data_IF_531857228815
#
_entry.id   IF_531857228815
#
_cell.length_a   1.000
_cell.length_b   1.000
_cell.length_c   1.000
_cell.angle_alpha   90.00
_cell.angle_beta   90.00
_cell.angle_gamma   90.00
#
_symmetry.space_group_name_H-M   'P 1'
#
loop_
_entity.id
_entity.type
_entity.pdbx_description
1 polymer ?
#
# COMPACT_ATOMS: atom_id res chain seq x y z
N UNK A 1 -3.27 -37.07 6.79
CA UNK A 1 -2.33 -36.66 6.34
C UNK A 1 -2.31 -35.51 7.45
N UNK A 2 -3.32 -34.64 7.84
CA UNK A 2 -2.59 -34.08 9.47
C UNK A 2 -2.08 -34.63 10.35
N UNK A 3 -2.51 -35.91 10.54
CA UNK A 3 -2.04 -37.07 11.58
C UNK A 3 -0.64 -37.51 11.56
N UNK A 4 -0.37 -37.72 10.19
CA UNK A 4 1.16 -37.77 9.59
C UNK A 4 1.66 -36.36 10.20
N UNK A 5 1.44 -35.67 9.65
CA UNK A 5 2.37 -34.45 9.87
C UNK A 5 2.79 -34.09 11.31
N UNK A 6 1.57 -34.51 12.38
CA UNK A 6 1.97 -34.41 13.62
C UNK A 6 3.17 -35.12 14.50
N UNK A 7 2.84 -36.34 13.89
CA UNK A 7 4.29 -37.02 13.97
C UNK A 7 5.38 -36.78 13.69
N UNK A 8 5.41 -35.86 12.52
CA UNK A 8 6.67 -35.38 12.42
C UNK A 8 7.17 -34.32 12.81
N UNK A 9 6.12 -34.06 13.96
CA UNK A 9 6.57 -32.14 14.19
C UNK A 9 6.40 -32.43 15.95
N UNK A 10 6.79 -33.93 16.21
CA UNK A 10 6.98 -33.90 18.01
C UNK A 10 8.37 -33.22 18.38
N UNK A 11 8.08 -31.57 18.63
CA UNK A 11 9.10 -30.41 19.12
C UNK A 11 9.84 -31.04 20.07
N UNK A 12 11.33 -30.65 19.81
CA UNK A 12 12.02 -31.31 21.14
C UNK A 12 12.51 -29.61 22.17
N UNK A 13 12.12 -29.49 23.00
CA UNK A 13 12.71 -28.20 23.72
C UNK A 13 14.08 -27.83 23.12
N UNK A 14 13.96 -26.81 22.94
CA UNK A 14 15.80 -26.12 22.52
C UNK A 14 16.17 -26.75 21.30
N UNK A 15 15.53 -27.20 20.31
CA UNK A 15 16.04 -27.58 18.51
C UNK A 15 16.06 -26.28 18.11
N UNK A 16 17.63 -26.56 17.63
CA UNK A 16 17.22 -25.16 16.15
C UNK A 16 16.25 -25.43 14.87
N UNK A 17 15.79 -24.63 14.26
CA UNK A 17 15.23 -24.51 13.03
C UNK A 17 15.72 -25.46 11.94
N UNK A 18 17.17 -25.36 12.05
CA UNK A 18 18.07 -26.10 11.05
C UNK A 18 17.89 -27.24 11.53
N UNK A 19 18.48 -27.94 12.67
CA UNK A 19 18.12 -29.47 13.81
C UNK A 19 17.02 -29.75 13.50
N UNK A 20 15.48 -28.74 13.30
CA UNK A 20 14.11 -29.81 13.09
C UNK A 20 14.51 -29.84 11.59
N UNK A 21 14.71 -29.24 10.19
CA UNK A 21 14.41 -29.49 9.23
C UNK A 21 15.35 -30.88 9.02
N UNK A 22 16.79 -30.63 9.54
CA UNK A 22 17.42 -31.92 9.42
C UNK A 22 16.68 -33.48 9.77
N UNK A 23 16.08 -32.96 10.99
CA UNK A 23 15.15 -34.23 11.37
C UNK A 23 14.01 -34.53 10.79
N UNK A 24 13.31 -33.49 9.85
CA UNK A 24 12.25 -33.32 9.61
C UNK A 24 13.14 -34.27 7.86
N UNK A 25 13.64 -34.28 7.82
CA UNK A 25 13.97 -34.88 6.75
C UNK A 25 14.18 -35.94 6.68
N UNK A 26 15.24 -36.48 7.88
CA UNK A 26 15.56 -38.20 8.01
C UNK A 26 14.36 -38.39 8.27
N UNK A 27 13.18 -37.99 8.67
CA UNK A 27 12.74 -38.82 8.82
C UNK A 27 11.89 -40.06 8.14
N UNK A 28 11.51 -41.55 7.94
CA UNK A 28 11.53 -42.54 7.36
C UNK A 28 9.99 -41.95 6.19
N UNK A 29 9.76 -41.26 6.66
CA UNK A 29 8.46 -40.97 5.29
C UNK A 29 8.60 -39.90 4.42
N UNK A 30 10.00 -38.81 4.76
CA UNK A 30 10.00 -37.90 4.00
C UNK A 30 10.47 -38.12 2.88
N UNK A 31 11.18 -39.35 2.27
CA UNK A 31 11.60 -39.54 0.84
C UNK A 31 10.38 -40.17 0.29
N UNK A 32 9.20 -40.45 0.60
CA UNK A 32 8.15 -40.82 -0.26
C UNK A 32 7.19 -39.68 -0.20
N UNK A 33 7.51 -38.21 -0.17
CA UNK A 33 6.47 -36.90 -0.34
C UNK A 33 6.78 -36.72 -1.10
N UNK A 34 6.07 -35.87 -2.33
CA UNK A 34 6.03 -35.30 -3.44
C UNK A 34 6.04 -33.77 -3.30
N UNK A 35 6.47 -33.03 -4.00
CA UNK A 35 6.52 -31.85 -3.76
C UNK A 35 5.10 -31.26 -3.33
N UNK A 36 3.83 -31.90 -4.05
CA UNK A 36 2.37 -31.15 -3.36
C UNK A 36 2.73 -31.67 -1.47
N UNK A 37 3.10 -32.55 -0.94
CA UNK A 37 3.08 -32.84 0.08
C UNK A 37 3.64 -32.01 1.18
N UNK A 38 5.07 -32.05 0.56
CA UNK A 38 6.23 -30.93 1.11
C UNK A 38 5.46 -29.12 0.98
N UNK A 39 4.97 -28.63 0.16
CA UNK A 39 3.69 -28.04 0.01
C UNK A 39 2.86 -27.58 1.10
N UNK A 40 2.15 -28.85 1.33
CA UNK A 40 1.39 -28.62 1.99
C UNK A 40 1.81 -28.91 3.01
N UNK A 41 2.56 -29.46 3.65
CA UNK A 41 3.93 -29.05 5.28
C UNK A 41 3.86 -27.59 5.08
N UNK A 42 4.80 -27.32 4.64
CA UNK A 42 4.68 -25.55 4.99
C UNK A 42 3.50 -25.23 4.81
N UNK A 43 2.77 -25.26 4.36
CA UNK A 43 1.11 -24.63 4.20
C UNK A 43 0.55 -25.05 5.54
N UNK A 44 0.55 -26.16 6.65
CA UNK A 44 0.44 -26.10 7.57
C UNK A 44 1.30 -25.69 8.63
N UNK A 45 2.76 -25.80 8.48
CA UNK A 45 3.95 -25.05 9.37
C UNK A 45 3.14 -23.40 9.22
N UNK A 46 2.86 -22.55 8.54
CA UNK A 46 2.42 -21.36 7.98
C UNK A 46 1.41 -21.57 8.88
N UNK A 47 0.59 -22.12 8.86
CA UNK A 47 -0.78 -21.41 9.57
C UNK A 47 -0.99 -21.97 10.90
N UNK A 48 0.15 -23.02 11.17
CA UNK A 48 0.40 -23.29 13.03
C UNK A 48 1.09 -22.05 13.39
N UNK A 49 2.13 -21.26 12.37
CA UNK A 49 2.67 -19.97 12.73
C UNK A 49 2.22 -18.61 13.24
N UNK A 50 0.88 -19.14 12.39
CA UNK A 50 -0.21 -17.80 12.60
C UNK A 50 -0.56 -17.96 13.98
N UNK A 51 -1.19 -18.83 14.48
CA UNK A 51 -1.96 -19.27 15.58
C UNK A 51 -1.21 -18.90 17.01
N UNK A 52 0.22 -18.98 16.94
CA UNK A 52 1.57 -18.34 18.07
C UNK A 52 1.86 -16.90 17.88
N UNK A 53 1.02 -16.33 16.56
CA UNK A 53 1.86 -15.21 16.31
C UNK A 53 1.16 -13.55 17.45
N UNK A 54 0.27 -14.23 17.80
CA UNK A 54 0.08 -13.07 19.49
C UNK A 54 -0.01 -13.86 20.72
N UNK A 55 0.76 -15.17 21.01
CA UNK A 55 1.04 -15.51 22.61
C UNK A 55 2.57 -15.93 22.33
N UNK A 56 3.66 -16.44 21.45
CA UNK A 56 4.71 -16.54 21.38
C UNK A 56 5.54 -16.56 20.00
N UNK A 57 5.86 -15.46 20.08
CA UNK A 57 6.77 -14.81 19.47
C UNK A 57 8.13 -16.06 18.53
N UNK A 58 8.63 -16.41 19.44
CA UNK A 58 9.53 -17.43 19.53
C UNK A 58 9.24 -18.55 18.55
N UNK A 59 8.48 -19.03 19.15
CA UNK A 59 7.62 -20.25 18.37
C UNK A 59 7.23 -20.05 16.95
N UNK A 60 6.09 -18.84 16.62
CA UNK A 60 6.38 -18.41 15.44
C UNK A 60 7.12 -18.11 14.72
N UNK A 61 8.49 -17.63 15.35
CA UNK A 61 9.75 -17.60 14.22
C UNK A 61 10.54 -19.09 13.98
N UNK A 62 10.10 -19.70 14.96
CA UNK A 62 10.92 -21.48 14.76
C UNK A 62 10.12 -21.87 13.20
N UNK A 63 8.77 -22.00 13.31
CA UNK A 63 8.12 -22.69 12.83
C UNK A 63 7.90 -21.68 11.15
N UNK A 64 8.24 -20.51 11.15
CA UNK A 64 8.37 -19.69 10.33
C UNK A 64 10.01 -19.95 9.73
N UNK A 65 11.08 -20.33 10.02
CA UNK A 65 12.17 -20.70 9.87
C UNK A 65 12.25 -21.94 9.08
N UNK A 66 11.59 -23.42 9.76
CA UNK A 66 11.44 -24.32 9.66
C UNK A 66 10.85 -24.32 8.07
N UNK A 67 9.82 -23.26 7.93
CA UNK A 67 8.99 -23.38 6.72
C UNK A 67 9.71 -22.82 5.39
N UNK A 68 10.60 -21.79 5.74
CA UNK A 68 11.64 -21.05 4.69
C UNK A 68 12.59 -22.09 4.49
N UNK A 69 13.01 -23.15 5.71
CA UNK A 69 14.33 -23.95 5.29
C UNK A 69 14.05 -25.00 4.51
N UNK A 70 12.74 -25.66 4.62
CA UNK A 70 11.56 -26.92 3.49
C UNK A 70 11.61 -26.42 2.32
N UNK A 71 11.17 -25.07 1.92
CA UNK A 71 10.65 -24.54 1.15
C UNK A 71 10.44 -23.16 0.88
N UNK A 72 10.57 -23.00 0.09
CA UNK A 72 11.17 -21.30 0.49
C UNK A 72 9.72 -20.25 0.22
N UNK A 73 8.89 -20.22 1.33
CA UNK A 73 7.44 -19.78 0.86
C UNK A 73 7.34 -18.45 1.32
N UNK A 74 6.96 -17.67 -0.06
CA UNK A 74 7.12 -16.23 0.40
C UNK A 74 6.27 -15.84 1.51
N UNK A 75 5.47 -16.59 2.15
CA UNK A 75 4.59 -16.39 3.09
C UNK A 75 5.60 -15.85 4.65
N UNK A 76 6.14 -16.78 4.53
CA UNK A 76 7.48 -17.34 5.62
C UNK A 76 7.95 -16.08 5.34
N UNK A 77 8.80 -15.64 4.39
CA UNK A 77 9.77 -14.92 4.04
C UNK A 77 9.39 -13.72 4.44
N UNK A 78 8.00 -12.96 3.64
CA UNK A 78 7.29 -11.98 3.98
C UNK A 78 7.06 -11.83 5.85
N UNK A 79 6.55 -12.89 6.15
CA UNK A 79 6.41 -12.54 7.74
C UNK A 79 8.11 -12.49 8.56
N UNK A 80 8.62 -13.03 8.42
CA UNK A 80 9.76 -12.99 9.19
C UNK A 80 10.52 -11.82 9.27
N UNK A 81 10.77 -10.97 7.62
CA UNK A 81 11.00 -10.00 7.45
C UNK A 81 10.29 -8.73 8.51
N UNK A 82 8.64 -8.89 7.98
CA UNK A 82 7.42 -7.88 9.21
C UNK A 82 8.19 -8.26 10.61
N UNK A 83 8.39 -9.40 10.84
CA UNK A 83 9.23 -9.32 12.55
C UNK A 83 10.18 -8.76 12.46
N UNK A 84 11.29 -8.60 11.96
CA UNK A 84 12.55 -8.08 12.10
C UNK A 84 12.41 -6.52 11.97
N UNK A 85 11.50 -5.41 10.77
CA UNK A 85 11.17 -4.70 10.45
C UNK A 85 10.59 -4.13 11.92
N UNK A 86 9.05 -4.22 12.23
CA UNK A 86 9.11 -3.79 13.26
C UNK A 86 9.36 -4.25 15.31
N UNK A 87 10.35 -5.52 15.23
CA UNK A 87 10.66 -5.76 16.11
C UNK A 87 9.35 -6.54 17.03
N UNK A 88 9.38 -7.35 18.14
CA UNK A 88 8.04 -7.49 18.46
C UNK A 88 8.19 -8.13 20.33
N UNK A 89 7.28 -7.81 21.26
CA UNK A 89 7.48 -7.96 22.33
C UNK A 89 6.11 -8.89 22.53
N UNK A 90 6.88 -10.02 23.40
CA UNK A 90 5.41 -11.12 24.13
C UNK A 90 4.66 -10.08 24.84
N UNK A 91 3.51 -10.47 24.55
CA UNK A 91 2.55 -9.78 25.53
C UNK A 91 2.55 -10.32 26.77
N UNK A 92 2.90 -11.20 26.88
CA UNK A 92 2.98 -11.70 29.08
C UNK A 92 4.20 -11.91 29.30
N UNK A 93 4.54 -11.61 30.17
CA UNK A 93 5.95 -11.77 30.65
C UNK A 93 6.43 -13.59 30.94
N UNK A 94 7.04 -13.38 29.66
CA UNK A 94 8.34 -14.66 29.64
C UNK A 94 9.91 -14.57 29.54
N UNK A 95 10.57 -15.52 30.31
CA UNK A 95 11.87 -15.33 30.33
C UNK A 95 12.50 -15.13 28.95
N UNK A 96 11.49 -15.46 27.95
CA UNK A 96 11.94 -15.42 26.78
C UNK A 96 12.50 -14.10 25.70
N UNK A 97 13.40 -13.46 25.31
CA UNK A 97 14.12 -12.37 24.86
C UNK A 97 12.84 -12.08 23.62
N UNK A 98 12.10 -10.96 23.81
CA UNK A 98 11.82 -9.36 22.59
C UNK A 98 12.88 -10.38 21.51
N UNK A 99 12.08 -9.92 20.19
CA UNK A 99 12.69 -9.97 18.75
C UNK A 99 12.78 -8.61 19.08
N UNK A 100 14.15 -8.23 18.62
CA UNK A 100 14.79 -6.66 18.27
C UNK A 100 14.81 -6.37 17.41
N UNK A 101 14.28 -5.05 16.57
CA UNK A 101 14.37 -4.82 15.49
C UNK A 101 15.81 -4.71 14.93
N UNK A 102 15.70 -5.36 13.68
CA UNK A 102 16.79 -5.46 12.72
C UNK A 102 16.41 -5.23 10.96
N UNK A 103 16.50 -3.70 10.49
CA UNK A 103 16.55 -3.26 9.51
C UNK A 103 17.04 -3.75 8.35
N UNK A 104 18.47 -4.73 8.54
CA UNK A 104 19.18 -4.98 7.72
C UNK A 104 18.56 -6.37 7.44
N UNK A 105 18.31 -7.44 8.19
CA UNK A 105 17.64 -8.97 7.96
C UNK A 105 15.95 -8.50 7.48
N UNK A 106 15.53 -7.47 8.14
CA UNK A 106 14.53 -7.08 7.09
C UNK A 106 13.94 -6.82 6.30
N UNK A 107 15.11 -6.12 5.35
CA UNK A 107 15.36 -6.13 4.28
C UNK A 107 15.80 -6.93 3.64
N UNK A 108 16.41 -7.97 4.19
CA UNK A 108 16.56 -9.08 3.13
C UNK A 108 15.77 -10.13 2.70
N UNK A 109 15.12 -10.26 4.09
CA UNK A 109 13.87 -10.82 3.82
C UNK A 109 12.69 -10.65 3.30
N UNK A 110 12.32 -8.91 3.07
CA UNK A 110 11.14 -8.37 2.74
C UNK A 110 11.80 -8.09 0.88
N UNK A 111 13.03 -8.08 0.72
CA UNK A 111 13.49 -7.84 -0.77
C UNK A 111 13.04 -9.56 -1.60
N UNK A 112 13.80 -10.55 -1.11
CA UNK A 112 13.26 -11.86 -1.20
C UNK A 112 11.99 -11.75 -1.79
N UNK A 113 10.64 -11.64 -0.51
CA UNK A 113 9.82 -12.02 -0.97
C UNK A 113 9.18 -11.04 -1.94
N UNK A 114 9.89 -9.90 -2.29
CA UNK A 114 9.04 -8.82 -3.31
C UNK A 114 9.81 -9.61 -4.30
N UNK A 115 10.38 -10.29 -4.90
CA UNK A 115 11.15 -10.93 -5.91
C UNK A 115 9.84 -11.76 -6.73
N UNK A 116 8.95 -12.04 -5.64
CA UNK A 116 8.01 -13.05 -6.05
C UNK A 116 6.58 -11.96 -6.18
N UNK A 117 6.22 -10.65 -6.36
CA UNK A 117 5.66 -9.92 -6.26
C UNK A 117 4.27 -10.02 -5.24
N UNK A 118 5.16 -10.22 -4.35
CA UNK A 118 4.02 -10.13 -2.98
C UNK A 118 3.61 -8.57 -2.39
N UNK A 119 2.75 -7.99 -2.48
CA UNK A 119 1.98 -6.80 -2.12
C UNK A 119 2.57 -6.69 -0.64
N UNK A 120 2.48 -6.79 0.20
CA UNK A 120 2.37 -7.18 1.73
C UNK A 120 4.19 -6.77 1.18
N UNK A 121 4.87 -7.73 1.22
CA UNK A 121 6.60 -7.16 1.43
C UNK A 121 6.89 -5.88 0.57
N UNK A 122 6.52 -5.64 -0.31
CA UNK A 122 6.42 -4.12 -1.21
C UNK A 122 6.27 -3.44 -0.41
N UNK A 123 5.01 -2.82 0.27
CA UNK A 123 4.03 -2.64 1.01
C UNK A 123 5.16 -2.05 2.37
N UNK A 124 5.66 -3.12 2.95
CA UNK A 124 6.91 -3.20 4.10
C UNK A 124 8.08 -2.47 3.77
N UNK A 125 8.42 -2.82 2.21
CA UNK A 125 9.67 -2.55 1.61
C UNK A 125 9.61 -0.23 1.47
N UNK A 126 8.69 -0.21 1.06
CA UNK A 126 7.91 1.01 1.33
C UNK A 126 8.26 1.60 2.38
N UNK A 127 7.53 1.13 3.36
CA UNK A 127 7.49 1.95 4.44
C UNK A 127 9.15 1.75 5.25
N UNK A 128 9.90 0.89 5.43
CA UNK A 128 11.27 0.82 5.78
C UNK A 128 12.01 2.03 4.63
N UNK A 129 11.89 2.35 3.81
CA UNK A 129 12.28 3.19 3.13
C UNK A 129 11.95 4.54 3.44
N UNK A 130 10.82 5.01 3.94
CA UNK A 130 10.00 5.92 4.70
C UNK A 130 11.06 6.14 5.46
N UNK A 131 11.08 5.37 6.45
CA UNK A 131 11.68 5.75 8.18
C UNK A 131 13.15 6.03 7.74
N UNK A 132 14.14 5.51 6.51
CA UNK A 132 15.15 5.68 6.09
C UNK A 132 15.61 7.05 4.92
N UNK A 133 14.14 7.71 5.30
CA UNK A 133 14.09 9.14 4.22
C UNK A 133 14.06 8.70 2.75
N UNK A 134 14.64 7.32 2.32
CA UNK A 134 14.96 7.33 1.17
C UNK A 134 13.16 7.36 0.12
N UNK A 135 13.17 8.56 -0.40
CA UNK A 135 11.59 8.98 -0.97
C UNK A 135 11.25 7.98 -2.08
N UNK A 136 12.46 8.14 -2.78
CA UNK A 136 12.50 7.44 -4.23
C UNK A 136 12.00 6.33 -4.17
N UNK A 137 12.85 4.98 -3.45
CA UNK A 137 12.59 3.52 -3.74
C UNK A 137 11.39 3.79 -2.88
N UNK A 138 11.19 4.42 -1.49
CA UNK A 138 9.36 4.65 -0.76
C UNK A 138 8.13 4.57 -1.86
N UNK A 139 8.53 5.34 -3.04
CA UNK A 139 7.63 5.30 -3.79
C UNK A 139 7.12 4.00 -4.65
N UNK A 140 8.63 4.00 -5.28
CA UNK A 140 8.61 2.41 -6.26
C UNK A 140 8.23 1.29 -5.95
N UNK A 141 7.99 1.06 -4.54
CA UNK A 141 7.85 -0.14 -3.90
C UNK A 141 6.59 0.46 -3.42
N UNK A 142 5.71 1.08 -2.82
CA UNK A 142 4.28 1.34 -3.06
C UNK A 142 3.53 1.64 -3.54
N UNK A 143 4.12 1.99 -4.63
CA UNK A 143 3.11 2.12 -6.13
C UNK A 143 3.22 0.43 -6.77
N UNK A 144 4.21 -0.14 -6.45
CA UNK A 144 4.23 -1.71 -6.83
C UNK A 144 3.42 -2.61 -5.91
N UNK A 145 3.38 -2.18 -5.12
CA UNK A 145 2.23 -2.70 -4.21
C UNK A 145 0.72 -2.28 -4.58
N UNK A 146 0.18 -1.20 -5.21
CA UNK A 146 -0.86 -0.49 -5.47
C UNK A 146 -1.07 -0.55 -6.17
N UNK A 147 -0.08 -1.19 -7.32
CA UNK A 147 -0.86 -1.82 -8.61
C UNK A 147 -1.58 -2.89 -8.61
N UNK A 148 -1.14 -3.81 -7.60
CA UNK A 148 -2.13 -4.81 -7.20
C UNK A 148 -2.99 -4.84 -6.14
N UNK A 149 -3.89 -3.21 -5.57
CA UNK A 149 -4.44 -3.19 -5.43
C UNK A 149 -4.49 -3.51 -3.27
N UNK A 150 -3.13 -3.45 -3.33
CA UNK A 150 -2.99 -3.50 -1.76
C UNK A 150 -3.73 -2.56 -0.89
N UNK A 151 -4.15 -2.71 -0.08
CA UNK A 151 -5.54 -1.34 0.52
C UNK A 151 -4.47 -0.40 1.44
N UNK A 152 -3.06 -0.96 2.30
CA UNK A 152 -2.68 -0.13 2.90
C UNK A 152 -1.59 0.17 2.02
N UNK A 153 -1.04 0.36 1.07
CA UNK A 153 -0.40 0.92 0.28
C UNK A 153 -1.02 1.76 -0.95
N UNK A 154 -2.13 1.75 -0.97
CA UNK A 154 -3.23 2.69 -1.64
C UNK A 154 -3.39 3.54 -0.50
N UNK A 155 -3.32 3.83 0.94
CA UNK A 155 -3.87 3.97 2.16
C UNK A 155 -2.57 5.34 1.93
N UNK A 156 -1.58 4.77 2.40
CA UNK A 156 -0.04 5.62 2.39
C UNK A 156 0.10 6.36 1.23
N UNK A 157 -0.19 5.78 0.23
CA UNK A 157 0.25 6.76 -1.29
C UNK A 157 -0.78 8.14 -0.96
N UNK A 158 -2.49 7.84 -0.54
CA UNK A 158 -3.27 8.94 -0.45
C UNK A 158 -2.66 9.92 0.14
N UNK A 159 -1.93 9.49 1.76
CA UNK A 159 -1.63 10.14 2.60
C UNK A 159 -0.15 11.20 2.24
N UNK A 160 0.24 10.75 1.61
CA UNK A 160 2.08 11.10 0.88
C UNK A 160 1.50 12.38 0.12
N UNK A 161 0.61 12.06 -0.35
CA UNK A 161 0.29 13.11 -1.81
C UNK A 161 -0.56 13.88 -1.33
N UNK A 162 -1.34 13.58 0.34
CA UNK A 162 -2.09 14.84 0.14
C UNK A 162 -1.15 15.90 1.12
N UNK A 163 -0.52 15.13 2.22
CA UNK A 163 0.89 16.44 2.78
C UNK A 163 1.97 16.51 1.74
N UNK A 164 2.42 16.01 0.94
CA UNK A 164 3.31 16.05 0.57
C UNK A 164 4.69 15.87 1.26
N UNK A 165 5.16 15.59 0.72
CA UNK A 165 7.11 15.72 1.53
C UNK A 165 8.11 16.56 0.93
N UNK A 166 9.28 16.27 1.43
CA UNK A 166 10.25 17.29 1.04
C UNK A 166 11.11 17.38 -0.54
N UNK A 167 10.52 15.94 -1.03
CA UNK A 167 11.29 15.75 -2.64
C UNK A 167 9.70 15.39 -3.55
N UNK A 168 8.17 14.86 -2.27
CA UNK A 168 7.04 14.70 -3.32
C UNK A 168 6.31 16.11 -2.92
N UNK A 169 5.93 16.82 -4.23
CA UNK A 169 4.91 17.29 -4.24
C UNK A 169 3.81 16.67 -3.73
N UNK A 170 2.87 18.27 -2.95
CA UNK A 170 1.11 17.94 -2.71
C UNK A 170 0.49 18.11 -3.92
N UNK A 171 -0.15 16.81 -4.11
CA UNK A 171 -1.26 16.37 -5.24
C UNK A 171 -2.82 16.38 -4.88
N UNK A 172 -3.62 16.68 -4.31
CA UNK A 172 -5.01 16.48 -4.19
C UNK A 172 -5.60 15.56 -5.15
N UNK A 173 -5.50 15.81 -6.71
CA UNK A 173 -6.26 14.82 -7.20
C UNK A 173 -5.63 13.13 -7.29
N UNK A 174 -4.08 12.95 -7.36
CA UNK A 174 -3.80 11.78 -6.68
C UNK A 174 -4.25 11.12 -5.28
N UNK A 175 -3.94 12.48 -4.37
CA UNK A 175 -4.43 11.76 -2.97
C UNK A 175 -6.12 11.62 -3.05
N UNK A 176 -6.66 12.00 -3.54
CA UNK A 176 -8.07 11.69 -3.42
C UNK A 176 -8.42 10.30 -4.09
N UNK A 177 -7.92 9.99 -5.73
CA UNK A 177 -7.83 8.77 -6.16
C UNK A 177 -7.71 7.72 -5.55
N UNK A 178 -6.20 8.08 -4.90
CA UNK A 178 -5.80 6.71 -4.16
C UNK A 178 -6.59 6.22 -2.99
N UNK A 179 -7.23 7.35 -2.08
CA UNK A 179 -8.46 6.89 -1.22
C UNK A 179 -9.66 6.40 -1.43
N UNK A 180 -10.23 6.84 -2.85
CA UNK A 180 -10.98 6.09 -3.92
C UNK A 180 -10.90 4.68 -4.01
N UNK A 181 -10.18 4.62 -4.17
CA UNK A 181 -9.14 3.11 -4.45
C UNK A 181 -9.35 2.12 -3.36
N UNK A 182 -8.54 2.81 -1.88
CA UNK A 182 -8.61 2.37 -0.87
C UNK A 182 -10.03 1.88 -0.26
N UNK A 183 -11.01 2.74 -0.67
CA UNK A 183 -12.25 2.43 0.05
C UNK A 183 -13.16 1.16 -0.31
N UNK A 184 -12.92 1.35 -2.19
CA UNK A 184 -12.89 0.24 -2.69
C UNK A 184 -12.67 -1.29 -2.75
N UNK A 185 -11.15 -1.20 -2.06
CA UNK A 185 -10.33 -2.72 -1.66
C UNK A 185 -11.01 -2.65 -0.01
N UNK A 186 -11.83 -2.13 0.36
CA UNK A 186 -12.13 -2.32 1.93
C UNK A 186 -11.20 -1.73 3.46
N UNK A 187 -10.32 -0.49 2.65
CA UNK A 187 -10.15 -0.05 4.08
C UNK A 187 -10.32 0.81 4.26
N UNK A 188 -10.92 0.87 6.29
CA UNK A 188 -11.88 1.93 6.60
C UNK A 188 -11.09 3.38 6.73
N UNK A 189 -9.73 3.25 6.66
CA UNK A 189 -8.81 4.35 6.50
C UNK A 189 -9.45 5.42 5.45
N UNK A 190 -9.31 4.83 4.48
CA UNK A 190 -9.57 5.13 3.19
C UNK A 190 -11.18 6.00 3.22
N UNK A 191 -12.48 5.36 4.06
CA UNK A 191 -13.77 5.84 4.23
C UNK A 191 -13.57 6.91 5.38
N UNK A 192 -12.38 6.76 5.97
CA UNK A 192 -12.54 7.82 7.17
C UNK A 192 -12.08 9.07 6.48
N UNK A 193 -10.76 8.84 5.94
CA UNK A 193 -10.15 10.70 4.68
C UNK A 193 -11.12 11.16 3.93
N UNK A 194 -12.24 10.01 3.24
CA UNK A 194 -12.97 10.57 2.18
C UNK A 194 -14.25 11.22 2.64
N UNK A 195 -14.73 10.60 4.33
CA UNK A 195 -15.76 11.51 4.67
C UNK A 195 -15.69 12.90 5.69
N UNK A 196 -14.11 12.80 6.10
CA UNK A 196 -13.61 13.97 6.69
C UNK A 196 -12.97 14.68 6.08
N UNK A 197 -12.32 14.41 5.08
CA UNK A 197 -11.41 15.27 4.15
C UNK A 197 -11.64 15.42 2.82
N UNK A 198 -12.54 14.75 2.25
CA UNK A 198 -13.08 14.46 0.61
C UNK A 198 -13.03 15.62 0.19
N UNK A 199 -14.28 16.74 0.70
CA UNK A 199 -14.65 18.26 0.40
C UNK A 199 -13.56 19.55 0.63
N UNK A 200 -12.97 19.04 1.60
CA UNK A 200 -11.46 19.71 1.82
C UNK A 200 -10.37 19.67 0.90
N UNK A 201 -10.40 18.46 0.63
CA UNK A 201 -9.48 18.00 -1.18
C UNK A 201 -10.03 18.40 -2.25
N UNK A 202 -11.22 18.14 -2.43
CA UNK A 202 -12.09 18.73 -3.59
C UNK A 202 -11.62 20.32 -3.68
N UNK A 203 -12.00 20.58 -2.42
CA UNK A 203 -12.02 22.63 -2.79
C UNK A 203 -10.54 22.77 -2.83
N UNK A 204 -9.78 21.96 -2.26
CA UNK A 204 -8.17 22.58 -2.61
C UNK A 204 -7.41 22.09 -3.72
N UNK A 205 -7.81 21.38 -4.30
CA UNK A 205 -7.56 21.20 -5.68
C UNK A 205 -8.16 22.10 -6.74
N UNK A 206 -9.52 22.72 -6.46
CA UNK A 206 -9.83 23.63 -7.38
C UNK A 206 -9.55 24.56 -7.31
N UNK A 207 -9.14 24.90 -6.33
CA UNK A 207 -8.50 26.84 -6.22
C UNK A 207 -7.10 26.21 -6.57
N UNK A 208 -6.30 25.39 -6.45
CA UNK A 208 -4.68 25.04 -6.91
C UNK A 208 -5.00 25.01 -8.30
N UNK A 209 -5.75 24.71 -8.71
CA UNK A 209 -6.23 24.32 -10.42
C UNK A 209 -6.54 25.62 -11.07
N UNK A 210 -7.24 26.74 -10.53
CA UNK A 210 -7.94 27.81 -10.54
C UNK A 210 -6.41 28.37 -10.76
N UNK A 211 -5.51 28.68 -9.89
CA UNK A 211 -4.28 29.36 -9.69
C UNK A 211 -3.42 29.17 -10.92
N UNK A 212 -3.60 27.84 -11.36
CA UNK A 212 -2.54 27.20 -12.63
C UNK A 212 -3.29 27.49 -13.81
N UNK A 213 -4.25 27.85 -13.92
CA UNK A 213 -5.15 27.81 -15.62
C UNK A 213 -5.18 29.65 -15.10
N UNK A 214 -5.33 30.40 -14.50
CA UNK A 214 -4.52 31.56 -14.61
C UNK A 214 -3.32 32.16 -14.85
N UNK A 215 -2.40 31.31 -14.10
CA UNK A 215 -0.89 31.32 -14.84
C UNK A 215 -0.77 31.53 -16.22
N UNK A 216 -1.73 30.55 -16.74
CA UNK A 216 -1.44 29.72 -18.38
C UNK A 216 -2.74 30.72 -18.99
N UNK A 217 -2.92 31.89 -18.57
CA UNK A 217 -4.03 33.19 -19.19
C UNK A 217 -5.15 33.08 -19.05
N UNK A 218 -6.08 32.21 -18.13
CA UNK A 218 -6.90 32.74 -18.05
C UNK A 218 -7.10 33.83 -17.19
N UNK A 219 -8.73 34.31 -17.88
CA UNK A 219 -8.77 36.32 -16.86
C UNK A 219 -9.77 36.02 -16.47
N UNK A 220 -9.76 36.66 -14.98
CA UNK A 220 -11.47 36.58 -14.73
C UNK A 220 -11.94 37.97 -15.12
N UNK A 221 -13.51 37.85 -15.10
CA UNK A 221 -14.29 38.57 -16.06
C UNK A 221 -15.40 38.43 -14.71
N UNK A 222 -15.83 40.06 -14.49
CA UNK A 222 -16.81 40.90 -13.78
C UNK A 222 -18.27 39.94 -14.04
N UNK A 223 -18.52 40.32 -15.37
CA UNK A 223 -20.04 39.28 -15.89
C UNK A 223 -20.09 38.92 -17.12
N UNK A 224 -20.44 38.02 -17.80
CA UNK A 224 -20.32 37.41 -19.47
C UNK A 224 -21.49 36.00 -19.10
N UNK A 225 -21.69 36.05 -20.37
CA UNK A 225 -23.04 35.00 -20.90
C UNK A 225 -22.12 33.61 -20.59
N UNK A 226 -22.27 32.70 -19.93
CA UNK A 226 -21.68 31.55 -19.17
C UNK A 226 -21.39 30.54 -20.33
N UNK A 227 -20.78 29.73 -20.94
CA UNK A 227 -20.61 28.66 -22.38
C UNK A 227 -21.90 27.20 -21.82
N UNK A 228 -21.71 27.02 -20.42
CA UNK A 228 -22.38 26.41 -19.93
C UNK A 228 -23.75 26.05 -19.05
N UNK A 229 -23.87 27.03 -18.37
CA UNK A 229 -25.31 27.24 -18.08
C UNK A 229 -26.45 28.03 -18.89
N UNK A 230 -25.93 29.06 -19.62
CA UNK A 230 -26.11 30.35 -20.46
C UNK A 230 -26.96 31.20 -19.47
N UNK A 231 -26.49 31.73 -18.59
CA UNK A 231 -26.74 32.73 -17.39
C UNK A 231 -25.69 33.65 -17.50
N UNK A 232 -25.89 34.94 -17.48
CA UNK A 232 -25.29 36.36 -17.06
C UNK A 232 -24.48 35.92 -15.68
N UNK A 233 -23.52 35.93 -15.22
CA UNK A 233 -22.58 35.65 -13.77
C UNK A 233 -21.19 36.18 -14.30
N UNK A 234 -20.37 36.14 -13.31
CA UNK A 234 -19.16 36.49 -12.68
C UNK A 234 -18.70 34.72 -12.81
N UNK A 235 -17.29 35.12 -13.53
CA UNK A 235 -16.31 33.81 -14.39
C UNK A 235 -15.40 34.17 -14.70
N UNK A 236 -14.90 33.66 -15.58
CA UNK A 236 -13.28 33.30 -16.18
C UNK A 236 -13.36 33.20 -17.57
N UNK A 237 -12.75 33.91 -18.37
CA UNK A 237 -12.42 33.52 -19.60
C UNK A 237 -11.21 32.55 -19.71
N UNK A 238 -11.58 31.08 -20.37
CA UNK A 238 -10.68 30.17 -20.46
C UNK A 238 -9.57 30.64 -21.59
N UNK A 239 -8.38 29.79 -21.49
CA UNK A 239 -6.82 30.20 -22.41
C UNK A 239 -7.42 29.51 -23.66
N UNK A 240 -8.22 29.23 -23.89
CA UNK A 240 -8.95 28.62 -25.45
C UNK A 240 -8.65 29.60 -26.73
N UNK A 241 -8.51 29.33 -28.03
CA UNK A 241 -8.47 30.13 -28.69
C UNK A 241 -9.59 31.21 -28.65
N UNK A 242 -10.92 30.36 -28.56
CA UNK A 242 -11.72 31.37 -29.11
C UNK A 242 -12.01 32.20 -27.45
N UNK A 243 -11.54 31.86 -26.23
CA UNK A 243 -11.74 32.71 -24.94
C UNK A 243 -13.10 32.66 -24.55
N UNK A 244 -13.84 31.52 -24.45
CA UNK A 244 -15.09 31.07 -24.54
C UNK A 244 -15.52 31.49 -22.64
N UNK A 245 -16.11 31.36 -22.08
CA UNK A 245 -16.42 32.23 -21.05
C UNK A 245 -16.79 31.24 -19.90
N UNK A 246 -16.95 30.80 -19.03
CA UNK A 246 -17.47 30.12 -17.91
C UNK A 246 -17.61 30.82 -16.24
N UNK A 247 -18.95 30.43 -16.20
CA UNK A 247 -19.16 31.49 -14.51
C UNK A 247 -18.44 30.05 -13.51
N UNK A 248 -18.18 30.71 -12.23
CA UNK A 248 -17.63 30.02 -11.27
C UNK A 248 -18.28 29.07 -10.88
N UNK A 249 -19.59 28.78 -10.68
CA UNK A 249 -20.25 27.53 -10.27
C UNK A 249 -20.01 26.58 -11.37
N UNK A 250 -19.96 27.12 -12.73
CA UNK A 250 -19.64 25.93 -13.43
C UNK A 250 -18.17 25.52 -13.28
N UNK A 251 -17.12 26.31 -13.66
CA UNK A 251 -16.03 26.10 -13.46
C UNK A 251 -15.61 25.04 -12.30
N UNK A 252 -16.32 25.25 -11.40
CA UNK A 252 -16.03 24.38 -9.89
C UNK A 252 -16.47 22.66 -10.72
N UNK A 253 -17.84 22.35 -10.71
CA UNK A 253 -18.13 21.36 -11.08
C UNK A 253 -17.62 20.71 -12.11
N UNK A 254 -16.98 21.64 -13.01
CA UNK A 254 -16.36 20.93 -14.22
C UNK A 254 -14.87 20.33 -13.31
N UNK A 255 -14.23 21.38 -12.52
CA UNK A 255 -12.40 20.94 -12.11
C UNK A 255 -13.04 19.56 -11.01
N UNK A 256 -13.97 19.44 -10.16
CA UNK A 256 -14.78 18.51 -8.95
C UNK A 256 -14.72 17.32 -9.81
N UNK A 257 -15.13 17.62 -11.26
CA UNK A 257 -15.12 16.00 -12.09
C UNK A 257 -13.76 15.50 -13.13
N UNK A 258 -12.80 16.71 -12.67
CA UNK A 258 -11.48 16.76 -13.29
C UNK A 258 -11.03 15.54 -11.96
N UNK A 259 -11.10 15.94 -10.69
CA UNK A 259 -10.17 15.30 -9.70
C UNK A 259 -10.64 13.59 -9.77
N UNK A 260 -11.93 13.14 -10.45
CA UNK A 260 -11.89 11.53 -10.89
C UNK A 260 -12.05 11.27 -12.11
N UNK A 261 -11.83 12.16 -13.22
CA UNK A 261 -11.15 11.61 -14.77
C UNK A 261 -9.86 11.17 -14.63
N UNK A 262 -9.47 10.69 -15.73
CA UNK A 262 -7.58 10.27 -16.27
C UNK A 262 -7.30 10.95 -17.25
N UNK A 263 -8.20 12.83 -17.33
CA UNK A 263 -7.83 13.77 -18.14
C UNK A 263 -7.41 15.16 -17.98
N UNK A 264 -7.14 15.85 -18.67
CA UNK A 264 -7.15 17.31 -18.01
C UNK A 264 -8.57 17.81 -18.39
N UNK A 265 -8.90 19.03 -18.56
CA UNK A 265 -10.09 19.48 -18.34
C UNK A 265 -10.01 20.47 -20.08
N UNK A 266 -10.88 20.32 -20.85
CA UNK A 266 -11.22 20.21 -22.05
C UNK A 266 -11.93 21.68 -22.04
N UNK A 267 -12.08 23.00 -22.65
CA UNK A 267 -13.17 23.61 -23.07
C UNK A 267 -14.31 23.01 -23.39
N UNK A 268 -15.33 23.32 -22.43
CA UNK A 268 -16.53 22.41 -23.05
C UNK A 268 -17.39 22.91 -24.04
N UNK A 269 -16.86 23.93 -25.02
CA UNK A 269 -17.27 24.46 -25.84
C UNK A 269 -16.69 23.83 -27.14
N UNK A 270 -15.08 24.27 -27.23
CA UNK A 270 -14.05 23.96 -28.33
C UNK A 270 -13.22 22.59 -28.72
N UNK A 271 -13.28 22.40 -26.52
CA UNK A 271 -12.73 21.16 -26.63
C UNK A 271 -11.32 20.95 -26.39
N UNK A 272 -10.66 22.26 -26.73
CA UNK A 272 -9.07 22.65 -26.64
C UNK A 272 -8.71 22.60 -24.82
N UNK A 273 -7.71 22.14 -24.96
CA UNK A 273 -7.17 22.38 -23.22
C UNK A 273 -7.13 23.29 -23.53
N UNK A 274 -7.56 23.50 -21.99
CA UNK A 274 -7.43 25.00 -20.99
C UNK A 274 -6.37 24.69 -20.21
#
# INVERSE_FOLDING_TARGET
>A
MESTFTDMFSLSEGESPLDAVARIRAHPQFPYLNESDIANLVVFLNKTSFKYSKTDIKYEMYLLFISYHLLPSVYATCRIGEIYLYGRKNKKPSPIRNIRRNYNKALQYLTMASRFNNPKANYLLGMLNYDRRNYEDMLHFLELSASVCYPDALFQLGIIYFHGKTTIKQNFQKAYKYFKHCVQHGNNLGIFMLNNYGDSIKSQYVSQRIDEMIANGMSPITQGECSVCFDQKVGYKLSCHEKHFVCCECLDRLLEAEILATGQIKCPMCRALS
#
